data_IF_911063456849
#
_entry.id   IF_911063456849
#
_cell.length_a   1.000
_cell.length_b   1.000
_cell.length_c   1.000
_cell.angle_alpha   90.00
_cell.angle_beta   90.00
_cell.angle_gamma   90.00
#
_symmetry.space_group_name_H-M   'P 1'
#
loop_
_entity.id
_entity.type
_entity.pdbx_description
1 polymer ?
#
# COMPACT_ATOMS: atom_id res chain seq x y z
N UNK A 1 -74.12 -0.90 41.98
CA UNK A 1 -73.13 0.64 42.06
C UNK A 1 -72.03 0.18 42.73
N UNK A 2 -71.76 -0.34 43.74
CA UNK A 2 -70.21 -0.75 44.43
C UNK A 2 -69.31 -1.61 43.34
N UNK A 3 -70.09 -2.51 42.40
CA UNK A 3 -69.01 -3.21 41.47
C UNK A 3 -68.84 -2.44 40.21
N UNK A 4 -69.71 -1.40 39.94
CA UNK A 4 -69.33 -0.48 38.48
C UNK A 4 -68.68 0.54 38.87
N UNK A 5 -68.20 0.98 40.33
CA UNK A 5 -66.93 1.38 41.00
C UNK A 5 -66.12 1.27 41.04
N UNK A 6 -65.59 0.06 41.47
CA UNK A 6 -64.57 -0.91 41.22
C UNK A 6 -64.27 -1.41 39.51
N UNK A 7 -65.14 -1.71 38.73
CA UNK A 7 -64.98 -1.58 37.41
C UNK A 7 -64.52 -0.35 36.82
N UNK A 8 -64.45 0.43 37.65
CA UNK A 8 -64.25 2.32 36.95
C UNK A 8 -62.89 2.17 37.40
N UNK A 9 -62.76 2.37 38.41
CA UNK A 9 -61.51 2.65 39.26
C UNK A 9 -60.51 1.51 38.60
N UNK A 10 -60.48 0.10 38.49
CA UNK A 10 -59.68 -0.68 37.77
C UNK A 10 -59.63 -0.09 36.26
N UNK A 11 -60.30 0.39 35.44
CA UNK A 11 -60.09 0.79 33.93
C UNK A 11 -59.44 2.28 34.09
N UNK A 12 -59.73 2.82 35.18
CA UNK A 12 -58.61 4.20 35.47
C UNK A 12 -57.31 4.00 35.60
N UNK A 13 -56.95 3.02 36.44
CA UNK A 13 -55.75 2.32 36.63
C UNK A 13 -55.16 2.12 35.40
N UNK A 14 -55.64 1.07 34.42
CA UNK A 14 -55.06 0.63 32.81
C UNK A 14 -55.24 1.42 32.23
N UNK A 15 -55.79 2.55 32.53
CA UNK A 15 -55.25 3.93 31.56
C UNK A 15 -54.22 4.84 31.85
N UNK A 16 -54.25 4.85 33.00
CA UNK A 16 -53.26 5.47 33.90
C UNK A 16 -51.70 5.10 33.66
N UNK A 17 -51.67 3.45 33.51
CA UNK A 17 -50.61 2.75 33.23
C UNK A 17 -50.31 2.78 31.64
N UNK A 18 -50.96 2.46 31.51
CA UNK A 18 -50.99 2.85 29.77
C UNK A 18 -50.49 4.07 29.32
N UNK A 19 -51.16 5.49 29.94
CA UNK A 19 -50.31 6.23 29.88
C UNK A 19 -49.10 7.03 29.76
N UNK A 20 -48.59 6.23 31.42
CA UNK A 20 -47.48 6.16 31.80
C UNK A 20 -46.25 5.46 30.59
N UNK A 21 -46.73 4.62 30.28
CA UNK A 21 -45.64 3.95 29.86
C UNK A 21 -45.56 4.50 27.96
N UNK A 22 -46.97 4.70 27.56
CA UNK A 22 -46.52 5.51 26.49
C UNK A 22 -45.80 6.85 26.44
N UNK A 23 -46.22 7.77 27.91
CA UNK A 23 -45.19 8.79 28.04
C UNK A 23 -43.85 8.27 28.16
N UNK A 24 -43.14 7.16 28.39
CA UNK A 24 -41.71 6.80 28.85
C UNK A 24 -41.18 6.37 27.57
N UNK A 25 -41.97 5.62 26.72
CA UNK A 25 -41.77 5.08 25.56
C UNK A 25 -41.63 6.84 24.41
N UNK A 26 -42.30 7.74 24.28
CA UNK A 26 -42.07 9.00 23.89
C UNK A 26 -41.18 9.64 24.09
N UNK A 27 -40.32 9.56 25.58
CA UNK A 27 -39.30 10.31 26.00
C UNK A 27 -38.00 9.62 25.82
N UNK A 28 -38.50 8.28 25.94
CA UNK A 28 -37.12 7.63 24.83
C UNK A 28 -37.08 7.71 23.44
N UNK A 29 -38.16 8.00 23.19
CA UNK A 29 -37.67 8.28 21.20
C UNK A 29 -37.09 9.71 21.53
N UNK A 30 -37.84 10.97 21.87
CA UNK A 30 -37.22 11.96 21.97
C UNK A 30 -35.50 12.25 22.15
N UNK A 31 -35.19 11.81 23.41
CA UNK A 31 -33.54 11.27 23.81
C UNK A 31 -33.38 10.57 22.58
N UNK A 32 -33.37 9.61 21.60
CA UNK A 32 -32.96 9.02 20.74
C UNK A 32 -32.81 10.12 19.18
N UNK A 33 -34.04 11.35 19.35
CA UNK A 33 -34.18 12.04 18.03
C UNK A 33 -32.63 12.71 17.99
N UNK A 34 -32.70 13.15 19.91
CA UNK A 34 -32.08 14.06 19.99
C UNK A 34 -30.65 13.52 20.10
N UNK A 35 -29.97 12.82 20.31
CA UNK A 35 -28.96 11.99 20.32
C UNK A 35 -28.28 12.07 18.37
N UNK A 36 -29.22 11.52 17.59
CA UNK A 36 -29.14 11.48 16.29
C UNK A 36 -28.65 13.15 15.98
N UNK A 37 -29.46 13.72 16.07
CA UNK A 37 -29.35 15.25 15.52
C UNK A 37 -28.20 15.86 16.23
N UNK A 38 -27.74 15.25 17.23
CA UNK A 38 -26.50 15.68 17.55
C UNK A 38 -24.92 15.01 17.28
N UNK A 39 -25.48 14.28 16.58
CA UNK A 39 -24.29 13.15 15.97
C UNK A 39 -24.16 13.67 14.33
N UNK A 40 -25.30 14.25 13.91
CA UNK A 40 -25.44 14.19 12.44
C UNK A 40 -25.06 16.19 12.09
N UNK A 41 -24.97 16.96 13.70
CA UNK A 41 -24.45 18.29 14.02
C UNK A 41 -22.59 17.87 14.09
N UNK A 42 -22.39 16.97 14.76
CA UNK A 42 -21.39 16.36 14.86
C UNK A 42 -20.05 16.47 13.26
N UNK A 43 -20.99 15.18 12.98
CA UNK A 43 -20.41 14.93 11.26
C UNK A 43 -20.52 16.29 10.31
N UNK A 44 -21.36 16.69 9.90
CA UNK A 44 -20.89 18.34 9.78
C UNK A 44 -20.11 18.73 9.97
N UNK A 45 -19.89 19.34 11.44
CA UNK A 45 -18.56 20.02 11.10
C UNK A 45 -17.02 19.17 11.21
N UNK A 46 -17.21 17.85 11.08
CA UNK A 46 -16.32 16.94 10.57
C UNK A 46 -16.18 16.82 9.12
N UNK A 47 -17.05 17.22 8.00
CA UNK A 47 -17.25 17.22 6.80
C UNK A 47 -16.93 18.95 6.46
N UNK A 48 -16.72 19.83 7.29
CA UNK A 48 -16.32 20.90 6.85
C UNK A 48 -14.80 21.15 6.92
N UNK A 49 -14.29 20.75 8.29
CA UNK A 49 -12.79 20.73 8.66
C UNK A 49 -12.40 19.47 7.20
N UNK A 50 -12.81 18.29 6.97
CA UNK A 50 -12.23 17.88 5.93
C UNK A 50 -12.26 18.58 4.52
N UNK A 51 -13.64 19.49 4.27
CA UNK A 51 -13.43 20.10 3.23
C UNK A 51 -12.53 20.86 3.24
N UNK A 52 -12.18 21.65 4.09
CA UNK A 52 -11.02 22.56 4.51
C UNK A 52 -9.20 22.10 3.73
N UNK A 53 -9.12 20.93 4.59
CA UNK A 53 -7.82 20.59 4.48
C UNK A 53 -7.75 19.88 3.18
N UNK A 54 -8.81 19.79 2.54
CA UNK A 54 -8.57 19.69 1.35
C UNK A 54 -8.59 20.78 0.36
N UNK A 55 -9.04 21.48 0.54
CA UNK A 55 -9.03 23.27 -0.44
C UNK A 55 -7.67 23.77 0.25
N UNK A 56 -7.37 23.46 1.19
CA UNK A 56 -5.11 23.64 1.61
C UNK A 56 -4.52 22.64 0.57
N UNK A 57 -4.58 21.30 1.04
CA UNK A 57 -3.90 20.13 -0.05
C UNK A 57 -3.80 20.55 -1.10
N UNK A 58 -5.22 21.24 -1.92
CA UNK A 58 -5.52 21.50 -3.14
C UNK A 58 -4.35 22.63 -3.61
N UNK A 59 -4.62 23.58 -3.05
CA UNK A 59 -3.67 25.06 -2.99
C UNK A 59 -2.15 24.82 -3.07
N UNK A 60 -2.00 23.84 -2.41
CA UNK A 60 -0.45 23.93 -2.29
C UNK A 60 0.24 22.89 -3.06
N UNK A 61 -0.15 21.69 -3.70
CA UNK A 61 -0.29 20.95 -5.16
C UNK A 61 -0.41 22.27 -6.19
N UNK A 62 -1.51 22.94 -6.25
CA UNK A 62 -0.94 23.95 -7.50
C UNK A 62 0.27 24.62 -7.32
N UNK A 63 0.45 25.43 -6.36
CA UNK A 63 1.88 25.93 -5.64
C UNK A 63 3.26 25.56 -6.61
N UNK A 64 3.14 24.43 -5.76
CA UNK A 64 3.98 22.81 -6.06
C UNK A 64 4.19 22.87 -7.86
N UNK A 65 3.17 22.70 -8.35
CA UNK A 65 3.42 22.95 -9.80
C UNK A 65 3.66 23.53 -10.48
N UNK A 66 3.10 24.95 -10.30
CA UNK A 66 3.28 25.90 -10.41
C UNK A 66 5.36 26.26 -10.34
N UNK A 67 6.08 26.26 -9.11
CA UNK A 67 6.94 26.44 -8.63
C UNK A 67 8.16 25.54 -9.91
N UNK A 68 7.48 24.40 -10.03
CA UNK A 68 8.33 23.17 -10.54
C UNK A 68 8.35 24.14 -12.20
N UNK A 69 7.06 24.56 -12.58
CA UNK A 69 7.05 24.90 -13.80
C UNK A 69 8.20 26.14 -13.90
N UNK A 70 7.84 27.06 -13.57
CA UNK A 70 8.75 28.19 -13.41
C UNK A 70 10.07 27.96 -13.24
N UNK A 71 10.19 27.30 -12.42
CA UNK A 71 11.91 26.63 -12.50
C UNK A 71 12.12 25.69 -13.78
N UNK A 72 11.68 24.74 -14.32
CA UNK A 72 12.16 24.52 -15.91
C UNK A 72 11.75 25.44 -16.70
N UNK A 73 11.20 26.51 -16.89
CA UNK A 73 11.10 27.42 -17.57
C UNK A 73 12.43 28.62 -17.73
N UNK A 74 13.06 29.02 -16.41
CA UNK A 74 14.15 29.89 -16.05
C UNK A 74 15.30 28.78 -16.25
N UNK A 75 15.26 27.25 -16.14
CA UNK A 75 16.57 26.81 -16.71
C UNK A 75 16.06 26.71 -18.27
N UNK A 76 15.20 26.43 -18.99
CA UNK A 76 15.21 26.89 -20.40
C UNK A 76 15.39 27.69 -20.78
N UNK A 77 14.94 28.97 -20.27
CA UNK A 77 15.77 30.61 -21.03
C UNK A 77 17.24 30.55 -20.80
N UNK A 78 17.49 30.38 -19.54
CA UNK A 78 18.70 30.13 -19.40
C UNK A 78 19.76 29.25 -20.24
N UNK A 79 19.55 28.15 -21.12
CA UNK A 79 19.51 26.92 -21.48
C UNK A 79 19.98 28.16 -23.02
N UNK A 80 18.95 28.37 -23.41
CA UNK A 80 18.73 29.18 -24.56
C UNK A 80 19.42 30.81 -24.67
N UNK A 81 19.63 31.16 -23.38
CA UNK A 81 20.42 32.38 -23.83
C UNK A 81 22.26 31.89 -23.62
N UNK A 82 22.66 30.53 -23.25
CA UNK A 82 24.05 30.14 -23.43
C UNK A 82 23.88 29.76 -24.56
N UNK A 83 23.11 28.97 -25.36
CA UNK A 83 22.74 28.44 -26.91
C UNK A 83 23.05 29.99 -27.69
N UNK A 84 22.46 31.11 -27.88
CA UNK A 84 22.63 32.22 -28.23
C UNK A 84 24.69 32.84 -28.27
N UNK A 85 24.53 32.96 -26.89
CA UNK A 85 25.69 33.41 -26.46
C UNK A 85 27.02 32.72 -27.74
N UNK A 86 26.62 31.61 -27.85
CA UNK A 86 28.08 30.48 -28.14
C UNK A 86 27.81 30.42 -29.63
N UNK A 87 26.40 30.70 -30.12
CA UNK A 87 26.28 31.17 -31.57
C UNK A 87 27.20 32.46 -31.89
N UNK A 88 26.61 33.03 -31.39
CA UNK A 88 27.60 34.88 -31.53
C UNK A 88 29.05 34.29 -31.48
N UNK A 89 29.29 33.87 -30.96
CA UNK A 89 31.13 33.40 -30.24
C UNK A 89 31.39 32.47 -31.81
N UNK A 90 30.68 31.86 -32.14
CA UNK A 90 31.10 31.00 -33.33
C UNK A 90 30.86 31.69 -34.49
N UNK A 91 30.47 32.42 -34.38
CA UNK A 91 30.18 33.66 -35.26
C UNK A 91 31.08 34.41 -35.74
N UNK A 92 31.36 34.87 -34.54
CA UNK A 92 32.78 35.87 -34.53
C UNK A 92 34.45 35.12 -34.85
N UNK A 93 34.37 33.66 -34.52
CA UNK A 93 35.04 32.76 -34.97
C UNK A 93 34.71 32.53 -36.04
N UNK A 94 34.19 32.47 -36.93
CA UNK A 94 34.51 32.30 -38.36
C UNK A 94 34.73 33.84 -39.26
N UNK A 95 34.52 34.77 -38.71
CA UNK A 95 34.84 35.87 -39.57
C UNK A 95 36.34 36.16 -39.42
N UNK A 96 37.00 35.89 -37.63
CA UNK A 96 38.21 35.73 -37.76
C UNK A 96 39.19 34.73 -38.98
N UNK A 97 38.40 33.47 -38.82
CA UNK A 97 38.66 32.51 -40.07
C UNK A 97 38.99 33.02 -40.99
N UNK A 98 37.19 34.01 -41.67
CA UNK A 98 37.57 34.28 -42.89
C UNK A 98 38.52 35.36 -43.18
N UNK A 99 38.96 36.27 -42.51
CA UNK A 99 40.07 37.18 -42.66
C UNK A 99 41.34 37.03 -42.35
N UNK A 100 41.27 35.83 -41.63
CA UNK A 100 43.11 34.95 -41.61
C UNK A 100 43.40 34.17 -42.97
N UNK A 101 42.11 33.50 -43.53
CA UNK A 101 42.74 32.88 -44.80
C UNK A 101 42.75 33.75 -45.86
N UNK A 102 41.83 35.24 -46.29
CA UNK A 102 42.20 36.18 -46.71
C UNK A 102 43.85 37.15 -46.66
N UNK A 103 44.24 37.11 -45.38
CA UNK A 103 45.64 37.52 -45.17
C UNK A 103 46.83 37.02 -45.41
N UNK A 104 46.23 35.11 -45.51
CA UNK A 104 46.94 34.15 -45.86
C UNK A 104 47.21 34.19 -47.18
N UNK A 105 45.58 34.47 -48.05
CA UNK A 105 45.91 34.70 -49.54
C UNK A 105 46.74 35.41 -50.10
N UNK A 106 46.60 36.69 -49.43
CA UNK A 106 47.48 38.25 -50.13
C UNK A 106 49.03 38.00 -49.64
N UNK A 107 49.29 37.11 -48.68
CA UNK A 107 50.52 36.91 -48.15
C UNK A 107 51.46 36.24 -48.77
N UNK A 108 50.79 35.29 -49.30
CA UNK A 108 51.08 33.96 -50.42
C UNK A 108 51.09 34.49 -51.48
N UNK A 109 50.51 35.20 -52.39
CA UNK A 109 50.97 36.32 -53.36
C UNK A 109 52.11 36.96 -53.81
N UNK A 110 52.71 37.33 -52.53
CA UNK A 110 53.76 38.52 -51.81
C UNK A 110 55.27 37.54 -51.86
N UNK A 111 54.95 36.09 -51.16
CA UNK A 111 55.99 35.35 -51.41
C UNK A 111 56.11 34.61 -52.28
N UNK A 112 56.56 34.69 -53.46
CA UNK A 112 57.04 34.24 -54.55
C UNK A 112 59.04 34.58 -54.24
N UNK A 113 59.68 33.72 -53.39
CA UNK A 113 60.94 34.26 -52.93
C UNK A 113 61.26 34.00 -51.52
N UNK A 114 62.30 32.45 -51.88
CA UNK A 114 63.20 32.03 -51.42
C UNK A 114 63.88 32.15 -50.05
N UNK A 115 63.58 31.15 -49.04
CA UNK A 115 64.44 30.42 -47.53
C UNK A 115 63.20 30.49 -46.64
N UNK A 116 62.50 31.14 -46.41
CA UNK A 116 61.25 31.20 -45.11
C UNK A 116 60.22 29.66 -45.47
N UNK A 117 60.63 29.39 -46.41
CA UNK A 117 59.36 28.64 -46.98
C UNK A 117 59.83 26.69 -46.00
N UNK A 118 61.48 26.49 -45.51
CA UNK A 118 61.66 25.82 -44.73
C UNK A 118 61.22 26.19 -43.22
N UNK A 119 61.15 26.92 -42.60
CA UNK A 119 61.17 27.22 -41.25
C UNK A 119 59.90 27.36 -41.12
N UNK A 120 58.94 28.09 -42.19
CA UNK A 120 57.24 27.86 -42.14
C UNK A 120 56.62 26.41 -41.99
N UNK A 121 57.66 25.46 -42.93
CA UNK A 121 57.07 24.45 -43.11
C UNK A 121 57.78 22.86 -41.51
N UNK A 122 58.39 23.51 -41.08
CA UNK A 122 58.95 23.07 -39.43
C UNK A 122 57.75 23.64 -38.47
N UNK A 123 57.23 24.90 -38.66
CA UNK A 123 56.57 25.15 -37.50
C UNK A 123 54.64 25.03 -37.82
N UNK A 124 54.37 24.50 -39.07
CA UNK A 124 53.23 24.15 -39.73
C UNK A 124 53.13 22.59 -39.28
N UNK A 125 54.61 21.88 -39.07
CA UNK A 125 54.71 20.81 -38.82
C UNK A 125 54.52 20.61 -37.50
N UNK A 126 55.03 21.17 -36.45
CA UNK A 126 55.10 21.39 -34.77
C UNK A 126 53.56 21.71 -34.62
N UNK A 127 52.93 22.35 -35.23
CA UNK A 127 51.58 22.93 -34.84
C UNK A 127 51.14 21.83 -35.39
N UNK A 128 50.76 20.97 -36.23
CA UNK A 128 50.42 19.95 -37.28
C UNK A 128 50.01 18.67 -36.13
N UNK A 129 51.52 18.65 -35.77
CA UNK A 129 51.91 17.43 -34.52
C UNK A 129 51.24 17.80 -32.78
N UNK A 130 51.43 19.13 -32.52
CA UNK A 130 50.56 19.59 -31.21
C UNK A 130 48.94 19.24 -31.49
N UNK A 131 48.00 19.54 -32.67
CA UNK A 131 46.77 19.44 -32.91
C UNK A 131 46.62 18.00 -32.95
N UNK A 132 47.38 16.95 -33.80
CA UNK A 132 47.26 15.61 -33.32
C UNK A 132 47.39 15.50 -31.96
N UNK A 133 48.10 15.66 -31.23
CA UNK A 133 48.47 15.20 -29.95
C UNK A 133 47.08 16.08 -28.98
N UNK A 134 46.97 17.21 -29.19
CA UNK A 134 45.27 17.26 -28.64
C UNK A 134 43.97 16.53 -28.60
N UNK A 135 43.88 16.23 -30.57
CA UNK A 135 43.23 15.33 -30.79
C UNK A 135 42.87 13.89 -29.97
N UNK A 136 44.20 13.65 -29.85
CA UNK A 136 44.54 12.12 -29.52
C UNK A 136 44.07 12.38 -27.93
N UNK A 137 44.26 13.24 -27.13
CA UNK A 137 43.95 13.50 -25.43
C UNK A 137 42.62 13.51 -25.70
N UNK A 138 41.64 14.43 -26.70
CA UNK A 138 40.19 14.71 -26.47
C UNK A 138 39.42 13.65 -27.26
N UNK A 139 40.05 12.73 -27.70
CA UNK A 139 39.99 11.31 -28.35
C UNK A 139 39.87 10.45 -26.70
N UNK A 140 40.89 10.31 -25.96
CA UNK A 140 40.99 9.75 -24.77
C UNK A 140 39.65 9.89 -23.72
N UNK A 141 39.65 11.71 -23.78
CA UNK A 141 38.86 12.49 -22.32
C UNK A 141 37.70 11.75 -23.32
N UNK A 142 37.49 11.33 -24.85
CA UNK A 142 35.71 10.88 -24.63
C UNK A 142 35.45 9.57 -24.70
N UNK A 143 36.41 9.08 -24.65
CA UNK A 143 35.93 6.97 -23.94
C UNK A 143 36.38 7.13 -22.65
N UNK A 144 37.27 7.92 -21.91
CA UNK A 144 36.73 7.98 -20.32
C UNK A 144 35.68 8.73 -19.91
N UNK A 145 34.69 9.75 -20.66
CA UNK A 145 33.67 10.13 -20.36
C UNK A 145 32.43 9.24 -20.79
N UNK A 146 32.39 8.41 -22.06
CA UNK A 146 31.39 7.15 -22.26
C UNK A 146 31.79 5.99 -21.33
N UNK A 147 32.56 5.83 -20.30
CA UNK A 147 33.10 5.06 -19.58
C UNK A 147 32.14 5.50 -18.18
N UNK A 148 32.52 6.75 -17.73
CA UNK A 148 31.76 7.49 -16.72
C UNK A 148 30.34 7.19 -17.00
N UNK A 149 30.12 7.41 -18.18
CA UNK A 149 28.44 7.30 -18.51
C UNK A 149 27.64 6.25 -18.27
N UNK A 150 28.48 5.14 -18.35
CA UNK A 150 27.78 3.63 -18.06
C UNK A 150 27.98 3.30 -16.90
N UNK A 151 29.03 4.32 -16.38
CA UNK A 151 29.37 3.07 -14.66
C UNK A 151 27.81 3.95 -13.77
N UNK A 152 27.85 5.58 -14.61
CA UNK A 152 26.75 6.49 -13.46
C UNK A 152 25.46 5.41 -13.84
N UNK A 153 25.05 5.20 -14.93
CA UNK A 153 23.95 4.17 -15.50
C UNK A 153 23.26 2.85 -14.88
N UNK A 154 24.75 2.35 -14.48
CA UNK A 154 24.89 0.66 -13.82
C UNK A 154 24.70 1.41 -12.39
N UNK A 155 24.98 2.63 -11.76
CA UNK A 155 24.81 3.12 -10.27
C UNK A 155 23.52 3.30 -10.11
N UNK A 156 22.64 4.07 -11.16
CA UNK A 156 21.39 4.72 -11.52
C UNK A 156 20.53 2.64 -10.82
N UNK A 157 20.66 1.77 -11.88
CA UNK A 157 20.06 0.95 -11.57
C UNK A 157 19.93 -0.22 -10.20
N UNK A 158 21.27 0.20 -9.33
CA UNK A 158 21.64 -0.40 -8.21
C UNK A 158 20.75 0.73 -6.93
N UNK A 159 20.85 2.06 -7.28
CA UNK A 159 20.44 2.94 -6.85
C UNK A 159 18.47 2.56 -6.83
N UNK A 160 17.69 2.05 -7.70
CA UNK A 160 16.13 1.86 -8.26
C UNK A 160 16.32 0.44 -7.33
N UNK A 161 17.12 -0.17 -7.31
CA UNK A 161 17.13 -1.66 -6.33
C UNK A 161 17.04 -1.28 -5.04
N UNK A 162 17.82 -0.16 -4.49
CA UNK A 162 17.96 -0.21 -3.14
C UNK A 162 16.77 0.94 -2.55
N UNK A 163 15.93 1.27 -3.65
CA UNK A 163 14.46 1.96 -3.19
C UNK A 163 13.26 1.11 -3.28
N UNK A 164 13.73 0.20 -3.91
CA UNK A 164 12.53 -1.11 -3.94
C UNK A 164 12.43 -1.67 -2.73
N UNK A 165 13.87 -2.25 -2.46
CA UNK A 165 14.16 -2.66 -1.03
C UNK A 165 13.95 -2.03 0.66
N UNK A 166 14.10 -0.83 0.39
CA UNK A 166 13.95 -0.23 1.14
C UNK A 166 12.54 -0.39 1.53
N UNK A 167 11.46 -0.11 0.61
CA UNK A 167 10.39 0.00 0.19
C UNK A 167 9.06 -1.53 0.99
N UNK A 168 10.16 -2.41 0.47
CA UNK A 168 9.87 -3.68 1.02
C UNK A 168 10.38 -4.04 2.27
N UNK A 169 10.86 -3.47 3.34
CA UNK A 169 11.43 -3.74 4.23
C UNK A 169 10.59 -2.97 5.55
N UNK A 170 10.13 -1.55 5.14
CA UNK A 170 8.90 -0.82 5.40
C UNK A 170 7.61 -1.67 5.48
N UNK A 171 7.22 -2.36 4.24
CA UNK A 171 5.98 -2.90 4.26
C UNK A 171 6.34 -4.18 5.28
N UNK A 172 7.32 -4.92 5.28
CA UNK A 172 7.13 -6.13 6.39
C UNK A 172 7.43 -5.41 7.48
N UNK A 173 8.23 -4.52 8.39
CA UNK A 173 7.87 -4.07 9.42
C UNK A 173 6.06 -3.38 9.76
N UNK A 174 5.60 -3.38 9.01
CA UNK A 174 4.24 -2.37 9.06
C UNK A 174 3.21 -3.48 9.25
N UNK A 175 3.31 -4.87 8.57
CA UNK A 175 2.98 -5.96 8.53
C UNK A 175 3.04 -7.08 9.91
N UNK A 176 4.43 -6.80 10.47
CA UNK A 176 4.59 -6.96 11.37
C UNK A 176 4.25 -6.49 12.71
N UNK A 177 4.40 -5.34 12.90
CA UNK A 177 3.86 -4.63 13.55
C UNK A 177 2.25 -4.46 13.80
N UNK A 178 1.64 -5.37 12.73
CA UNK A 178 0.35 -5.08 11.95
C UNK A 178 -0.34 -6.65 13.17
N UNK A 179 0.54 -7.35 12.63
CA UNK A 179 -0.05 -8.80 13.33
C UNK A 179 0.57 -9.22 14.76
N UNK A 180 1.73 -8.49 15.45
CA UNK A 180 1.90 -8.47 16.37
C UNK A 180 1.09 -7.65 17.51
N UNK A 181 0.26 -6.78 16.82
CA UNK A 181 -0.86 -5.72 17.77
C UNK A 181 -2.14 -7.05 17.27
N UNK A 182 -2.61 -7.77 16.68
CA UNK A 182 -3.32 -8.88 16.71
C UNK A 182 -2.95 -9.86 17.50
N UNK A 183 -1.84 -10.31 17.52
CA UNK A 183 -1.62 -11.11 18.37
C UNK A 183 -1.93 -10.86 20.12
N UNK A 184 -1.35 -9.25 20.01
CA UNK A 184 -1.82 -9.10 21.61
C UNK A 184 -2.69 -8.95 22.23
N UNK A 185 -3.94 -8.39 21.01
CA UNK A 185 -5.36 -8.98 21.44
C UNK A 185 -6.13 -10.17 21.44
N UNK A 186 -5.54 -11.26 20.68
CA UNK A 186 -6.27 -12.48 21.04
C UNK A 186 -5.25 -13.13 22.17
N UNK A 187 -4.37 -12.51 22.50
CA UNK A 187 -3.45 -12.84 23.68
C UNK A 187 -4.66 -12.55 25.32
N UNK A 188 -4.74 -11.27 25.12
CA UNK A 188 -6.08 -10.48 25.97
C UNK A 188 -6.77 -11.35 25.92
N UNK A 189 -7.78 -11.22 25.03
CA UNK A 189 -9.05 -11.99 24.32
C UNK A 189 -8.98 -13.45 24.79
N UNK A 190 -8.08 -14.04 25.02
CA UNK A 190 -8.13 -15.79 25.34
C UNK A 190 -7.81 -15.39 26.98
N UNK A 191 -6.91 -15.19 27.49
CA UNK A 191 -6.85 -14.83 28.93
C UNK A 191 -8.10 -14.61 29.69
N UNK A 192 -9.23 -13.64 29.36
CA UNK A 192 -10.45 -12.90 29.44
C UNK A 192 -11.72 -14.24 29.73
N UNK A 193 -11.48 -15.41 28.76
CA UNK A 193 -12.22 -15.98 27.69
C UNK A 193 -11.94 -17.61 29.00
N UNK A 194 -10.66 -17.53 29.26
CA UNK A 194 -10.03 -18.34 30.54
C UNK A 194 -10.61 -17.91 31.33
N UNK A 195 -11.09 -17.14 32.06
CA UNK A 195 -11.34 -16.55 33.20
C UNK A 195 -12.05 -16.71 33.27
N UNK A 196 -13.49 -16.48 32.66
CA UNK A 196 -14.80 -16.41 32.52
C UNK A 196 -14.84 -17.89 32.46
N UNK A 197 -14.72 -18.78 31.84
CA UNK A 197 -14.80 -20.30 32.02
C UNK A 197 -13.92 -20.19 33.70
N UNK A 198 -13.22 -20.35 34.15
CA UNK A 198 -13.04 -20.72 35.46
C UNK A 198 -13.79 -19.65 36.20
N UNK A 199 -14.45 -19.26 36.41
CA UNK A 199 -15.75 -18.56 37.21
C UNK A 199 -16.56 -19.45 37.15
N UNK A 200 -17.43 -19.53 35.40
CA UNK A 200 -18.46 -20.77 35.89
C UNK A 200 -18.31 -21.75 35.99
N UNK A 201 -16.90 -22.89 35.82
CA UNK A 201 -16.61 -24.08 36.40
C UNK A 201 -16.72 -23.99 37.69
N UNK A 202 -16.09 -22.75 38.64
CA UNK A 202 -16.50 -22.89 39.89
C UNK A 202 -17.99 -22.88 40.44
N UNK A 203 -18.90 -21.82 39.69
CA UNK A 203 -20.53 -21.77 39.95
C UNK A 203 -20.94 -22.98 39.66
N UNK A 204 -20.67 -23.37 38.56
CA UNK A 204 -20.89 -24.99 38.42
C UNK A 204 -20.71 -25.91 39.28
N UNK A 205 -19.81 -26.63 39.88
CA UNK A 205 -19.34 -27.34 41.04
C UNK A 205 -19.98 -26.62 42.44
N UNK A 206 -20.07 -25.22 42.66
CA UNK A 206 -20.76 -24.73 43.56
C UNK A 206 -22.72 -25.07 43.91
N UNK A 207 -23.43 -25.80 42.82
CA UNK A 207 -24.47 -25.81 42.09
C UNK A 207 -24.68 -27.18 42.09
N UNK A 208 -23.59 -27.93 41.73
CA UNK A 208 -23.67 -29.39 42.04
C UNK A 208 -23.70 -29.87 43.43
N UNK A 209 -22.67 -28.93 44.05
CA UNK A 209 -22.62 -29.45 45.52
C UNK A 209 -24.36 -28.74 46.07
N UNK A 210 -24.59 -28.28 45.86
CA UNK A 210 -26.03 -27.52 46.05
C UNK A 210 -26.90 -28.82 46.00
N UNK A 211 -27.14 -29.19 44.61
CA UNK A 211 -28.23 -30.37 43.96
C UNK A 211 -27.64 -31.50 44.88
N UNK A 212 -26.87 -32.28 45.10
CA UNK A 212 -26.30 -33.29 45.97
C UNK A 212 -26.49 -32.83 47.33
N UNK A 213 -26.00 -31.85 47.93
CA UNK A 213 -26.90 -31.70 49.27
C UNK A 213 -28.56 -31.93 49.39
N UNK A 214 -29.18 -31.09 48.29
CA UNK A 214 -30.47 -31.44 48.62
C UNK A 214 -30.99 -32.93 48.15
N UNK A 215 -30.50 -33.50 47.10
CA UNK A 215 -30.49 -34.75 46.99
C UNK A 215 -30.33 -35.95 48.33
N UNK A 216 -29.75 -35.53 48.71
CA UNK A 216 -29.14 -36.55 50.01
C UNK A 216 -29.62 -35.65 51.19
N UNK A 217 -30.68 -34.59 51.39
CA UNK A 217 -31.38 -34.33 52.42
C UNK A 217 -33.16 -34.52 52.00
N UNK A 218 -33.56 -35.11 51.48
CA UNK A 218 -34.19 -35.88 51.03
C UNK A 218 -35.50 -36.68 52.05
N UNK A 219 -36.55 -36.34 52.55
CA UNK A 219 -36.84 -37.29 53.73
C UNK A 219 -37.03 -39.15 52.83
N UNK A 220 -36.46 -39.82 53.35
CA UNK A 220 -37.01 -41.29 52.56
C UNK A 220 -38.32 -42.07 53.35
N UNK A 221 -39.46 -41.15 52.74
CA UNK A 221 -40.91 -41.61 52.42
C UNK A 221 -40.94 -41.52 51.15
N UNK A 222 -41.37 -43.07 51.14
CA UNK A 222 -41.94 -43.68 50.51
C UNK A 222 -41.12 -44.66 49.30
N UNK A 223 -40.34 -45.40 49.65
CA UNK A 223 -39.89 -46.39 48.85
C UNK A 223 -41.50 -47.38 48.69
N UNK A 224 -41.93 -47.18 47.03
CA UNK A 224 -42.48 -47.92 46.33
C UNK A 224 -42.15 -48.18 45.66
N UNK A 225 -41.53 -49.45 44.78
CA UNK A 225 -41.62 -50.20 43.64
C UNK A 225 -42.10 -49.61 42.41
N UNK A 226 -40.68 -49.25 41.48
CA UNK A 226 -41.49 -49.28 40.20
C UNK A 226 -39.93 -50.03 39.83
N UNK A 227 -39.97 -50.98 39.02
CA UNK A 227 -39.23 -52.14 37.87
C UNK A 227 -38.11 -51.43 37.35
N UNK A 228 -37.00 -52.01 37.26
CA UNK A 228 -36.02 -51.83 36.21
C UNK A 228 -36.41 -52.19 34.94
N UNK A 229 -36.43 -50.96 34.31
CA UNK A 229 -36.70 -50.68 32.88
C UNK A 229 -35.09 -50.58 32.17
N UNK A 230 -34.56 -52.18 32.25
CA UNK A 230 -33.74 -52.17 30.93
C UNK A 230 -33.39 -51.63 29.74
N UNK A 231 -32.95 -51.08 29.08
CA UNK A 231 -32.61 -51.08 27.68
C UNK A 231 -33.76 -49.88 27.43
N UNK A 232 -32.91 -48.33 26.71
CA UNK A 232 -32.06 -48.38 25.61
C UNK A 232 -31.25 -47.47 26.10
N UNK A 233 -29.76 -47.89 26.36
CA UNK A 233 -28.92 -47.37 25.43
C UNK A 233 -29.02 -47.06 24.31
N UNK A 234 -29.38 -45.59 23.68
CA UNK A 234 -28.49 -44.86 22.78
C UNK A 234 -27.68 -44.53 23.21
N UNK A 235 -26.43 -45.37 22.39
CA UNK A 235 -25.35 -45.26 22.55
C UNK A 235 -24.85 -44.17 21.75
N UNK A 236 -24.97 -42.35 21.44
CA UNK A 236 -24.13 -42.13 20.80
C UNK A 236 -22.94 -41.89 21.22
N UNK A 237 -22.08 -42.52 20.68
CA UNK A 237 -20.79 -42.46 20.37
C UNK A 237 -20.45 -40.84 19.73
N UNK A 238 -20.11 -40.58 21.29
CA UNK A 238 -19.48 -39.42 20.67
C UNK A 238 -17.88 -39.69 20.31
N UNK A 239 -17.55 -39.44 19.62
CA UNK A 239 -16.12 -39.37 18.55
C UNK A 239 -15.31 -38.98 19.64
N UNK A 240 -14.06 -39.21 20.52
CA UNK A 240 -12.98 -39.01 20.95
C UNK A 240 -12.37 -37.99 20.22
N UNK A 241 -12.05 -36.57 21.20
CA UNK A 241 -11.32 -35.51 20.99
C UNK A 241 -10.16 -35.89 19.62
N UNK A 242 -9.54 -35.69 18.80
CA UNK A 242 -8.57 -35.74 18.02
C UNK A 242 -7.15 -34.95 18.93
N UNK A 243 -6.49 -35.80 19.63
CA UNK A 243 -5.22 -35.32 19.91
C UNK A 243 -4.37 -34.58 19.23
N UNK A 244 -3.83 -33.13 19.33
CA UNK A 244 -4.03 -32.09 18.54
C UNK A 244 -2.33 -32.48 17.86
N UNK A 245 -1.92 -32.97 16.86
CA UNK A 245 -1.17 -33.06 15.93
C UNK A 245 -0.60 -31.35 15.33
N UNK A 246 0.68 -30.98 15.51
CA UNK A 246 1.04 -29.99 15.13
C UNK A 246 0.21 -29.68 13.51
N UNK A 247 -0.29 -28.55 13.64
CA UNK A 247 -0.43 -28.42 12.85
C UNK A 247 0.45 -27.66 11.47
N UNK A 248 0.26 -28.82 10.56
CA UNK A 248 1.23 -28.46 9.42
C UNK A 248 0.18 -27.61 8.82
N UNK A 249 1.49 -26.96 8.00
CA UNK A 249 1.03 -25.56 7.28
C UNK A 249 -0.28 -25.98 6.65
N UNK A 250 -1.23 -25.26 6.45
CA UNK A 250 -2.28 -25.11 5.43
C UNK A 250 -1.55 -24.84 4.33
N UNK A 251 -1.28 -25.67 3.38
CA UNK A 251 -0.43 -25.59 2.20
C UNK A 251 -1.87 -25.24 1.39
N UNK A 252 -2.34 -23.87 0.52
CA UNK A 252 -3.69 -23.46 -0.26
C UNK A 252 -3.25 -24.66 -1.31
N UNK A 253 -4.60 -24.80 -1.45
CA UNK A 253 -5.05 -25.66 -2.72
C UNK A 253 -4.22 -25.10 -3.89
N UNK A 254 -3.39 -26.21 -4.42
CA UNK A 254 -2.47 -25.80 -5.83
C UNK A 254 -3.61 -24.48 -6.83
N UNK A 255 -3.21 -23.39 -7.16
CA UNK A 255 -3.78 -22.61 -8.06
C UNK A 255 -4.26 -23.50 -8.98
N UNK A 256 -5.02 -23.46 -9.60
CA UNK A 256 -5.20 -23.71 -10.98
C UNK A 256 -5.43 -22.77 -12.23
N UNK A 257 -4.86 -23.08 -13.19
CA UNK A 257 -5.07 -22.02 -14.06
C UNK A 257 -5.96 -22.44 -15.32
N UNK A 258 -6.61 -22.17 -16.32
CA UNK A 258 -7.20 -22.69 -17.72
C UNK A 258 -6.76 -21.85 -18.75
N UNK A 259 -6.46 -22.25 -20.03
CA UNK A 259 -6.23 -21.56 -21.30
C UNK A 259 -7.53 -21.28 -21.62
N UNK A 260 -7.47 -19.92 -22.05
CA UNK A 260 -9.01 -19.28 -22.68
C UNK A 260 -9.62 -19.83 -23.77
N UNK A 261 -8.99 -20.50 -24.81
CA UNK A 261 -9.15 -21.04 -26.10
C UNK A 261 -9.91 -22.19 -25.04
N UNK A 262 -11.86 -22.13 -26.21
CA UNK A 262 -12.42 -23.06 -25.59
C UNK A 262 -11.75 -24.73 -26.48
N UNK A 263 -10.91 -24.26 -27.44
CA UNK A 263 -10.77 -25.75 -28.24
C UNK A 263 -9.43 -26.42 -27.57
N UNK A 264 -9.00 -25.83 -26.31
CA UNK A 264 -8.13 -26.29 -25.37
C UNK A 264 -8.34 -26.51 -23.85
N UNK A 265 -8.07 -27.72 -23.64
CA UNK A 265 -8.38 -28.22 -22.35
C UNK A 265 -7.30 -28.18 -21.56
N UNK A 266 -6.12 -27.36 -21.80
CA UNK A 266 -4.92 -28.04 -21.15
C UNK A 266 -4.90 -26.74 -19.58
N UNK A 267 -4.38 -27.13 -18.44
CA UNK A 267 -4.16 -27.04 -17.14
C UNK A 267 -3.48 -26.58 -16.83
N UNK A 268 -2.60 -25.59 -16.19
CA UNK A 268 -1.79 -25.47 -15.98
C UNK A 268 -1.49 -24.67 -13.71
N UNK A 269 -0.73 -25.14 -13.43
CA UNK A 269 -0.41 -24.86 -12.16
C UNK A 269 0.14 -23.26 -11.58
N UNK A 270 0.70 -22.71 -12.41
CA UNK A 270 1.36 -20.97 -12.32
C UNK A 270 1.27 -20.73 -13.85
N UNK A 271 2.14 -19.03 -13.58
CA UNK A 271 0.90 -18.41 -14.86
C UNK A 271 2.17 -18.43 -16.13
N UNK A 272 3.05 -18.61 -16.01
CA UNK A 272 4.48 -18.35 -16.85
C UNK A 272 4.20 -20.10 -17.78
N UNK A 273 3.96 -21.13 -17.41
CA UNK A 273 3.65 -22.19 -18.43
C UNK A 273 1.99 -21.91 -19.07
N UNK A 274 1.48 -21.21 -18.56
CA UNK A 274 0.02 -20.79 -19.13
C UNK A 274 0.41 -19.97 -20.40
N UNK A 275 0.85 -18.60 -19.80
CA UNK A 275 1.75 -17.21 -20.75
C UNK A 275 2.14 -18.06 -21.96
N UNK A 276 2.98 -18.59 -21.89
CA UNK A 276 3.84 -19.35 -22.99
C UNK A 276 3.04 -19.99 -23.96
N UNK A 277 2.08 -21.66 -23.25
CA UNK A 277 0.96 -22.05 -24.07
C UNK A 277 0.15 -21.19 -24.94
N UNK A 278 -0.40 -19.99 -24.22
CA UNK A 278 -1.32 -18.86 -24.84
C UNK A 278 -1.13 -18.83 -26.27
N UNK A 279 0.20 -17.83 -26.35
CA UNK A 279 0.86 -17.55 -27.45
C UNK A 279 0.94 -18.37 -28.35
N UNK A 280 1.36 -19.56 -27.99
CA UNK A 280 1.41 -20.88 -29.07
C UNK A 280 -0.08 -20.90 -29.66
N UNK A 281 -1.17 -21.20 -28.81
CA UNK A 281 -2.34 -21.88 -28.64
C UNK A 281 -3.20 -21.13 -29.54
N UNK A 282 -2.93 -19.61 -29.09
CA UNK A 282 -4.05 -18.69 -29.81
C UNK A 282 -3.13 -18.13 -31.22
N UNK A 283 -2.03 -18.74 -31.50
CA UNK A 283 -1.01 -18.20 -32.87
C UNK A 283 -0.76 -16.64 -32.85
N UNK A 284 -0.48 -16.29 -31.58
CA UNK A 284 -0.20 -14.61 -31.28
C UNK A 284 1.29 -14.72 -31.81
N UNK A 285 1.39 -14.95 -32.70
CA UNK A 285 3.16 -14.42 -33.42
C UNK A 285 3.47 -13.26 -32.45
N UNK A 286 5.22 -12.95 -32.24
CA UNK A 286 5.28 -11.86 -31.61
C UNK A 286 5.51 -10.36 -32.20
#
# INVERSE_FOLDING_TARGET
MEFEISELRRLLQEEQEHSVKMKTCLYSAVTMIHEILSDFKSLGEELEKVRADHAVKESHSLAYDEMQKKGFRERLDSLTAKLVEKEEALAISQRHLASLHEAVRLQNAEKEGSGEVKVLKEQVKNLSDEVQAKKDELQANMQQIQTLRTEVQELQGVNDTVMVLEEQAKIYQADFEAERKARELLVAEKERVVEDFRHLVKRNEALLKQVNELQNNLPRENAVTSQPCSSLRRREQTPSPPTPRPQDDVIPAPKRYFCPNPECNMIFTTVDPLQLHVITCLKLDD
#
